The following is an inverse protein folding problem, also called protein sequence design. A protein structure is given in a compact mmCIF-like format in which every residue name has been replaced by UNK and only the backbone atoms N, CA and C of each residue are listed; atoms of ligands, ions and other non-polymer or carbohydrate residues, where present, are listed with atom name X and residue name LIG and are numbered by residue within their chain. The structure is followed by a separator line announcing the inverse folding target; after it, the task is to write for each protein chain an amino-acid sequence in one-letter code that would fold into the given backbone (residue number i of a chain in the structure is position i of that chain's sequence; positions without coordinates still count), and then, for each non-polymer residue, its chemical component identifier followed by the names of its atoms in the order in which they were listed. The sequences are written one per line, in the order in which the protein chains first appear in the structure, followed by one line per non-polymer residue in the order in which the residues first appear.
data_IF_686224166372
#
_entry.id   IF_686224166372
#
_cell.length_a   1.000
_cell.length_b   1.000
_cell.length_c   1.000
_cell.angle_alpha   90.00
_cell.angle_beta   90.00
_cell.angle_gamma   90.00
#
_symmetry.space_group_name_H-M   'P 1'
#
loop_
_entity.id
_entity.type
_entity.pdbx_description
1 polymer ?
#
# COMPACT_ATOMS: atom_id res chain seq x y z
N UNK A 1 5.99 7.37 21.28
CA UNK A 1 6.43 7.44 19.85
C UNK A 1 7.60 6.74 20.02
N UNK A 2 7.15 5.35 19.54
CA UNK A 2 8.04 4.70 19.07
C UNK A 2 9.33 5.30 18.22
N UNK A 3 10.91 5.01 18.28
CA UNK A 3 11.57 5.84 17.14
C UNK A 3 11.75 5.22 15.38
N UNK A 4 10.73 4.61 15.04
CA UNK A 4 11.04 4.56 13.58
C UNK A 4 10.79 6.09 13.01
N UNK A 5 11.86 6.16 12.80
CA UNK A 5 12.11 7.71 11.48
C UNK A 5 11.19 7.18 10.18
N UNK A 6 10.16 7.71 9.79
CA UNK A 6 10.30 7.45 8.77
C UNK A 6 10.70 8.05 7.83
N UNK A 7 11.64 7.54 7.23
CA UNK A 7 12.73 8.28 6.04
C UNK A 7 11.96 9.50 5.27
N UNK A 8 11.96 10.31 5.61
CA UNK A 8 11.68 11.75 4.89
C UNK A 8 11.66 11.32 3.26
N UNK A 9 10.95 11.21 2.38
CA UNK A 9 10.97 10.72 1.03
C UNK A 9 11.53 11.49 0.46
N UNK A 10 12.04 12.71 0.73
CA UNK A 10 13.14 13.54 0.36
C UNK A 10 14.09 12.25 -0.74
N UNK A 11 14.81 12.10 0.59
CA UNK A 11 16.27 11.33 0.49
C UNK A 11 16.17 9.71 -0.48
N UNK A 12 14.92 9.56 -0.91
CA UNK A 12 14.33 7.83 -1.30
C UNK A 12 15.37 8.03 -2.78
N UNK A 13 15.46 8.90 -3.83
CA UNK A 13 16.14 8.36 -5.07
C UNK A 13 17.22 7.98 -4.62
N UNK A 14 18.30 8.66 -3.96
CA UNK A 14 19.59 8.22 -3.41
C UNK A 14 19.50 6.89 -2.81
N UNK A 15 18.67 6.88 -2.01
CA UNK A 15 18.50 5.71 -1.65
C UNK A 15 18.71 4.12 -2.49
N UNK A 16 17.83 4.46 -3.58
CA UNK A 16 17.11 3.38 -4.50
C UNK A 16 18.72 3.05 -5.44
N UNK A 17 19.17 3.87 -5.53
CA UNK A 17 20.47 3.83 -6.26
C UNK A 17 21.47 2.75 -5.85
N UNK A 18 21.26 2.27 -4.72
CA UNK A 18 22.19 1.01 -4.42
C UNK A 18 21.04 -0.22 -4.35
N UNK A 19 20.15 -0.24 -4.92
CA UNK A 19 18.80 -0.76 -5.20
C UNK A 19 19.11 -1.40 -6.48
N UNK A 20 18.35 -2.84 -6.54
CA UNK A 20 17.93 -3.67 -7.79
C UNK A 20 16.81 -2.78 -8.18
N UNK A 21 15.69 -1.97 -7.50
CA UNK A 21 14.33 -1.64 -7.63
C UNK A 21 14.55 -0.56 -9.39
N UNK A 22 13.51 -0.33 -9.65
CA UNK A 22 13.28 0.79 -10.49
C UNK A 22 13.09 1.88 -9.94
N UNK A 23 13.88 2.94 -10.37
CA UNK A 23 13.60 4.46 -9.70
C UNK A 23 12.12 4.52 -9.41
N UNK A 24 11.21 4.30 -10.22
CA UNK A 24 9.91 4.93 -10.27
C UNK A 24 9.32 3.95 -9.30
N UNK A 25 10.01 3.03 -8.53
CA UNK A 25 9.44 2.72 -7.25
C UNK A 25 9.18 3.79 -5.58
N UNK A 26 10.17 4.76 -6.29
CA UNK A 26 9.46 5.92 -5.21
C UNK A 26 9.08 6.95 -5.91
N UNK A 27 8.00 6.81 -6.61
CA UNK A 27 6.82 7.61 -7.15
C UNK A 27 5.77 6.60 -6.93
N UNK A 28 6.02 5.08 -6.92
CA UNK A 28 4.77 4.52 -6.10
C UNK A 28 4.81 3.96 -4.21
N UNK A 29 4.83 2.27 -4.47
CA UNK A 29 5.07 1.54 -3.51
C UNK A 29 6.23 2.33 -2.24
N UNK A 30 7.38 2.88 -2.81
CA UNK A 30 7.91 2.80 -1.70
C UNK A 30 7.92 5.10 -1.50
N UNK A 31 7.41 5.45 -2.08
CA UNK A 31 6.68 6.98 -2.19
C UNK A 31 6.05 6.92 -1.27
N UNK A 32 5.03 8.93 -1.83
CA UNK A 32 3.75 9.02 -1.01
C UNK A 32 2.74 7.94 -0.76
N UNK A 33 2.30 7.06 -2.31
CA UNK A 33 1.38 6.12 -2.38
C UNK A 33 1.47 4.95 -1.39
N UNK A 34 2.32 4.50 -0.60
CA UNK A 34 3.02 3.18 -0.24
C UNK A 34 3.28 3.94 1.13
N UNK A 35 3.61 4.56 1.78
CA UNK A 35 3.95 5.52 3.20
C UNK A 35 2.55 5.93 3.52
N UNK A 36 1.59 7.01 2.86
CA UNK A 36 0.31 6.54 2.81
C UNK A 36 -0.56 5.47 3.18
N UNK A 37 -0.23 4.46 2.36
CA UNK A 37 -1.01 2.88 2.80
C UNK A 37 -0.56 2.49 4.13
N UNK A 38 0.25 2.70 4.23
CA UNK A 38 1.32 1.92 5.35
C UNK A 38 1.09 2.43 6.88
N UNK A 39 0.92 3.71 6.70
CA UNK A 39 0.42 4.60 7.75
C UNK A 39 -1.31 4.39 8.01
N UNK A 40 -2.19 4.20 6.95
CA UNK A 40 -3.18 4.44 7.35
C UNK A 40 -3.24 2.70 8.19
N UNK A 41 -2.91 1.83 7.61
CA UNK A 41 -3.39 0.23 7.93
C UNK A 41 -2.29 0.26 9.42
N UNK A 42 -0.90 0.96 9.68
CA UNK A 42 -0.60 0.21 10.71
C UNK A 42 -0.62 1.47 11.92
N UNK A 43 -0.10 2.63 11.45
CA UNK A 43 -0.24 4.24 12.92
C UNK A 43 -1.65 4.22 12.42
N UNK A 44 -3.33 4.85 11.75
CA UNK A 44 -4.40 5.14 12.45
C UNK A 44 -5.22 3.85 11.93
N UNK A 45 -5.28 2.94 12.06
CA UNK A 45 -6.48 1.98 11.76
C UNK A 45 -5.53 0.74 12.88
N UNK A 46 -4.42 0.82 12.83
CA UNK A 46 -4.09 -0.04 13.61
C UNK A 46 -4.82 -1.60 13.61
N UNK A 47 -4.50 -1.86 12.61
CA UNK A 47 -5.42 -3.45 12.20
C UNK A 47 -4.10 -4.17 12.59
N UNK A 48 -4.76 -5.53 12.71
CA UNK A 48 -4.28 -7.01 13.09
C UNK A 48 -4.64 -7.91 12.29
N UNK A 49 -3.60 -9.26 12.23
CA UNK A 49 -4.09 -10.20 11.62
C UNK A 49 -5.69 -11.11 11.56
N UNK A 50 -6.79 -11.44 11.07
CA UNK A 50 -7.41 -12.50 11.74
C UNK A 50 -8.79 -11.11 10.49
N UNK A 51 -8.43 -9.49 11.14
CA UNK A 51 -9.72 -8.86 10.75
C UNK A 51 -9.83 -8.33 9.32
N UNK A 52 -11.43 -7.76 9.31
CA UNK A 52 -11.42 -7.44 8.09
C UNK A 52 -11.42 -5.99 7.38
N UNK A 53 -10.85 -5.88 6.20
CA UNK A 53 -10.59 -4.28 5.88
C UNK A 53 -11.16 -4.49 4.69
N UNK A 54 -11.90 -2.93 4.50
CA UNK A 54 -12.71 -2.64 3.68
C UNK A 54 -12.29 -1.56 2.97
N UNK A 55 -12.26 -1.47 1.68
CA UNK A 55 -11.28 -0.39 0.87
C UNK A 55 -12.39 0.45 -0.02
N UNK A 56 -12.60 1.34 -0.04
CA UNK A 56 -12.88 2.26 -0.85
C UNK A 56 -12.02 2.68 -2.40
N UNK A 57 -12.55 2.64 -3.33
CA UNK A 57 -11.77 2.78 -4.24
C UNK A 57 -10.50 2.01 -4.40
N UNK A 58 -10.67 0.66 -4.22
CA UNK A 58 -9.66 -0.35 -4.37
C UNK A 58 -8.61 -0.59 -5.41
N UNK A 59 -9.33 -0.15 -6.75
CA UNK A 59 -8.30 0.17 -7.93
C UNK A 59 -7.62 1.59 -7.69
N UNK A 60 -7.73 2.31 -7.36
CA UNK A 60 -7.33 3.48 -6.99
C UNK A 60 -5.79 3.55 -6.69
N UNK A 61 -4.87 4.53 -6.89
CA UNK A 61 -3.44 4.16 -6.63
C UNK A 61 -3.09 3.90 -5.54
N UNK A 62 -3.80 4.07 -4.54
CA UNK A 62 -3.35 3.93 -2.91
C UNK A 62 -4.46 2.50 -2.03
N UNK A 63 -5.30 2.64 -2.85
CA UNK A 63 -6.10 1.65 -2.76
C UNK A 63 -5.87 0.19 -2.88
N UNK A 64 -5.29 -0.52 -4.26
CA UNK A 64 -4.61 -1.78 -4.63
C UNK A 64 -3.48 -1.98 -3.39
N UNK A 65 -2.59 -1.03 -2.83
CA UNK A 65 -1.35 -0.90 -2.42
C UNK A 65 -1.76 -1.59 -0.81
N UNK A 66 -3.02 -0.53 -0.52
CA UNK A 66 -3.63 -1.39 1.02
C UNK A 66 -4.28 -2.77 0.86
N UNK A 67 -4.80 -3.51 -0.51
CA UNK A 67 -5.50 -4.80 -0.55
C UNK A 67 -4.19 -5.62 -0.27
N UNK A 68 -3.13 -5.24 -1.05
CA UNK A 68 -1.65 -6.18 -1.17
C UNK A 68 -1.27 -6.37 0.70
N UNK A 69 -1.08 -4.90 1.28
CA UNK A 69 -0.64 -5.24 2.73
C UNK A 69 -1.29 -5.80 3.66
N UNK A 70 -2.95 -5.64 3.27
CA UNK A 70 -3.68 -6.14 4.60
C UNK A 70 -3.57 -7.69 4.46
N UNK A 71 -3.87 -7.94 2.88
CA UNK A 71 -3.64 -9.20 2.65
C UNK A 71 -1.95 -10.28 3.40
N UNK A 72 -0.94 -9.55 3.53
CA UNK A 72 0.27 -10.10 4.06
C UNK A 72 -0.14 -9.86 5.72
N UNK A 73 -0.59 -8.92 6.17
CA UNK A 73 -1.13 -9.09 7.56
C UNK A 73 -2.48 -10.24 8.22
N UNK A 74 -2.68 -10.40 7.23
CA UNK A 74 -3.65 -11.71 7.42
C UNK A 74 -5.04 -11.39 7.73
N UNK A 75 -4.97 -10.18 7.20
CA UNK A 75 -6.67 -9.59 7.09
C UNK A 75 -7.66 -10.14 5.61
N UNK A 76 -8.60 -10.17 6.20
CA UNK A 76 -9.42 -10.58 4.65
C UNK A 76 -10.02 -9.30 4.32
N UNK A 77 -10.14 -8.87 2.98
CA UNK A 77 -9.90 -7.79 2.20
C UNK A 77 -11.21 -8.00 1.35
N UNK A 78 -12.13 -6.72 1.47
CA UNK A 78 -13.04 -6.37 0.72
C UNK A 78 -12.87 -5.22 0.03
N UNK A 79 -13.32 -4.79 -1.23
CA UNK A 79 -12.79 -3.52 -1.82
C UNK A 79 -14.01 -3.36 -3.15
N UNK A 80 -14.40 -2.55 -3.04
CA UNK A 80 -15.17 -1.38 -4.39
C UNK A 80 -14.75 -0.71 -5.45
N UNK A 81 -14.87 -0.72 -6.36
CA UNK A 81 -14.12 -0.33 -7.52
C UNK A 81 -15.12 -0.08 -8.62
N UNK A 82 -14.76 1.05 -9.63
CA UNK A 82 -15.79 1.72 -10.52
C UNK A 82 -16.48 0.93 -11.50
N UNK A 83 -15.65 -0.14 -12.06
CA UNK A 83 -16.55 -1.16 -12.78
C UNK A 83 -15.62 -2.83 -12.84
N UNK A 84 -16.56 -3.86 -13.53
CA UNK A 84 -16.03 -4.87 -13.34
C UNK A 84 -14.69 -5.34 -14.06
N UNK A 85 -14.37 -4.78 -14.85
CA UNK A 85 -12.99 -4.55 -15.46
C UNK A 85 -11.55 -4.40 -14.57
N UNK A 86 -11.95 -3.49 -13.65
CA UNK A 86 -10.70 -3.05 -12.24
C UNK A 86 -10.81 -4.05 -11.16
N UNK A 87 -12.22 -4.48 -10.99
CA UNK A 87 -12.38 -5.86 -10.47
C UNK A 87 -11.51 -6.63 -11.01
N UNK A 88 -12.00 -7.47 -12.31
CA UNK A 88 -10.83 -8.40 -12.25
C UNK A 88 -9.49 -8.20 -12.15
N UNK A 89 -9.14 -6.83 -12.76
CA UNK A 89 -7.55 -6.61 -12.65
C UNK A 89 -7.04 -6.94 -10.86
N UNK A 90 -8.04 -6.46 -9.97
CA UNK A 90 -7.26 -6.60 -8.74
C UNK A 90 -7.71 -8.07 -7.95
N UNK A 91 -8.12 -8.95 -9.07
CA UNK A 91 -8.29 -10.25 -8.56
C UNK A 91 -7.20 -11.49 -9.25
N UNK A 92 -6.91 -11.13 -10.65
CA UNK A 92 -6.34 -11.89 -11.82
C UNK A 92 -5.16 -11.28 -11.34
N UNK A 93 -4.33 -10.08 -11.77
CA UNK A 93 -3.35 -9.64 -11.77
C UNK A 93 -2.58 -8.82 -11.01
N UNK A 94 -2.52 -9.15 -9.31
CA UNK A 94 -2.46 -8.32 -8.56
C UNK A 94 -2.42 -9.38 -7.03
#
# INVERSE_FOLDING_TARGET
MCGHKIPLVADLPSQLEHTKLPKTAALGILGIPGVTAYISLIHACKVSGGETVVISSAAGQIGHIIGQIAKILGCRVVGYTGNSDKASWLKTEL
#
